data_IF_737198262572
#
_entry.id   IF_737198262572
#
_cell.length_a   1.000
_cell.length_b   1.000
_cell.length_c   1.000
_cell.angle_alpha   90.00
_cell.angle_beta   90.00
_cell.angle_gamma   90.00
#
_symmetry.space_group_name_H-M   'P 1'
#
loop_
_entity.id
_entity.type
_entity.pdbx_description
1 polymer ?
#
# COMPACT_ATOMS: atom_id res chain seq x y z
N UNK A 1 -9.95 -9.90 13.92
CA UNK A 1 -9.02 -9.95 13.44
C UNK A 1 -8.02 -8.64 13.60
N UNK A 2 -6.77 -8.78 14.50
CA UNK A 2 -6.45 -7.69 15.54
C UNK A 2 -5.11 -6.85 14.59
N UNK A 3 -5.93 -6.10 13.50
CA UNK A 3 -4.85 -5.70 12.71
C UNK A 3 -4.33 -4.47 12.87
N UNK A 4 -2.96 -3.93 12.85
CA UNK A 4 -2.05 -2.94 13.21
C UNK A 4 -2.38 -1.65 12.36
N UNK A 5 -3.08 -0.59 12.71
CA UNK A 5 -3.01 0.29 11.73
C UNK A 5 -2.30 1.67 12.42
N UNK A 6 -1.70 2.46 11.58
CA UNK A 6 -1.16 3.44 11.76
C UNK A 6 -0.77 4.51 10.77
N UNK A 7 -0.54 5.80 10.76
CA UNK A 7 -0.40 7.01 9.90
C UNK A 7 0.65 6.53 8.84
N UNK A 8 0.74 7.74 8.00
CA UNK A 8 2.02 7.57 6.66
C UNK A 8 3.02 7.89 7.27
N UNK A 9 3.55 8.55 8.49
CA UNK A 9 4.48 8.68 9.09
C UNK A 9 5.58 7.10 9.83
N UNK A 10 4.83 6.48 9.55
CA UNK A 10 4.87 5.01 10.11
C UNK A 10 5.01 4.11 9.46
N UNK A 11 4.79 4.66 7.99
CA UNK A 11 4.50 3.23 6.81
C UNK A 11 6.11 3.12 6.14
N UNK A 12 6.76 2.95 6.84
CA UNK A 12 8.05 2.71 6.32
C UNK A 12 7.81 1.25 6.32
N UNK A 13 8.58 0.73 4.67
CA UNK A 13 8.77 -0.70 4.44
C UNK A 13 9.43 -1.70 5.96
N UNK A 14 10.16 -0.97 6.75
CA UNK A 14 10.89 -1.55 7.53
C UNK A 14 9.48 -1.78 8.92
N UNK A 15 8.75 -0.92 9.17
CA UNK A 15 7.91 -0.96 9.90
C UNK A 15 6.91 -2.27 9.27
N UNK A 16 6.35 -2.59 8.08
CA UNK A 16 5.75 -3.55 7.50
C UNK A 16 6.56 -4.48 7.69
N UNK A 17 7.83 -4.72 7.26
CA UNK A 17 8.80 -5.78 7.61
C UNK A 17 8.17 -6.65 8.54
N UNK A 18 8.75 -5.45 9.43
CA UNK A 18 8.55 -5.63 10.93
C UNK A 18 7.30 -6.69 11.51
N UNK A 19 6.27 -5.72 11.47
CA UNK A 19 4.91 -6.03 11.60
C UNK A 19 4.08 -7.22 11.13
N UNK A 20 4.54 -7.71 10.13
CA UNK A 20 4.32 -8.81 9.26
C UNK A 20 5.21 -10.18 9.64
N UNK A 21 6.26 -9.82 9.80
CA UNK A 21 7.31 -11.45 10.35
C UNK A 21 7.67 -11.49 11.42
N UNK A 22 8.23 -10.28 12.48
CA UNK A 22 8.35 -10.62 13.53
C UNK A 22 6.99 -10.46 14.92
N UNK A 23 5.88 -9.76 14.64
CA UNK A 23 5.28 -9.47 15.37
C UNK A 23 3.92 -10.62 14.77
N UNK A 24 3.86 -11.34 13.64
CA UNK A 24 2.74 -12.16 12.72
C UNK A 24 1.55 -11.83 12.96
N UNK A 25 1.47 -10.17 12.73
CA UNK A 25 -0.02 -9.41 12.34
C UNK A 25 0.24 -8.87 10.86
N UNK A 26 -1.28 -8.87 10.47
CA UNK A 26 -1.57 -8.03 9.35
C UNK A 26 -1.39 -6.36 10.12
N UNK A 27 -1.66 -5.87 8.71
CA UNK A 27 -1.74 -4.26 8.78
C UNK A 27 -2.35 -3.45 7.56
N UNK A 28 -3.09 -2.34 7.92
CA UNK A 28 -3.22 -1.81 6.84
C UNK A 28 -2.74 -0.32 7.17
N UNK A 29 -1.79 0.09 6.28
CA UNK A 29 -1.14 1.43 6.41
C UNK A 29 -1.16 2.48 5.16
N UNK A 30 -1.43 3.84 5.75
CA UNK A 30 -1.16 4.76 4.35
C UNK A 30 -0.01 4.73 3.76
N UNK A 31 0.13 4.96 2.49
CA UNK A 31 1.46 5.71 1.94
C UNK A 31 1.16 6.14 0.87
N UNK A 32 2.42 7.18 0.63
CA UNK A 32 3.06 8.04 0.22
C UNK A 32 3.03 7.90 -1.20
N UNK A 33 2.67 8.77 -2.27
CA UNK A 33 2.82 8.56 -3.77
C UNK A 33 4.05 8.53 -4.02
N UNK A 34 4.54 8.75 -3.62
CA UNK A 34 6.64 8.54 -4.46
C UNK A 34 7.00 7.21 -4.36
N UNK A 35 6.09 6.17 -3.56
CA UNK A 35 6.64 4.85 -3.62
C UNK A 35 6.55 4.56 -4.68
N UNK A 36 7.88 3.30 -4.86
CA UNK A 36 8.12 2.11 -5.71
C UNK A 36 7.29 1.12 -5.50
N UNK A 37 6.78 0.73 -6.68
CA UNK A 37 6.10 -0.54 -6.51
C UNK A 37 6.40 -1.52 -7.86
N UNK A 38 6.20 -2.65 -7.96
CA UNK A 38 6.29 -3.49 -9.35
C UNK A 38 4.59 -3.75 -9.33
N UNK A 39 4.27 -4.27 -10.54
CA UNK A 39 3.03 -4.23 -10.46
C UNK A 39 2.74 -5.71 -10.77
N UNK A 40 3.72 -6.71 -11.06
CA UNK A 40 3.69 -7.86 -11.01
C UNK A 40 5.14 -8.38 -10.18
N UNK A 41 5.28 -9.77 -10.00
CA UNK A 41 6.36 -10.53 -9.17
C UNK A 41 7.29 -10.77 -10.19
N UNK A 42 6.71 -10.29 -11.38
CA UNK A 42 8.04 -10.19 -12.61
C UNK A 42 8.35 -8.98 -12.92
N UNK A 43 7.99 -8.05 -12.42
CA UNK A 43 8.35 -6.60 -12.43
C UNK A 43 8.97 -6.64 -11.67
N UNK A 44 8.92 -6.88 -10.16
CA UNK A 44 9.69 -7.10 -9.38
C UNK A 44 10.94 -7.79 -9.51
N UNK A 45 11.48 -8.85 -9.74
CA UNK A 45 11.73 -9.53 -10.14
C UNK A 45 13.35 -8.86 -11.24
N UNK A 46 12.48 -8.23 -12.16
CA UNK A 46 13.13 -7.64 -12.99
C UNK A 46 13.48 -6.13 -12.78
N UNK A 47 13.62 -5.51 -11.32
CA UNK A 47 13.45 -4.02 -10.93
C UNK A 47 12.91 -3.45 -11.93
N UNK A 48 11.58 -3.46 -12.11
CA UNK A 48 10.65 -2.93 -12.82
C UNK A 48 10.04 -2.35 -11.88
N UNK A 49 10.04 -0.96 -11.50
CA UNK A 49 9.04 0.02 -10.71
C UNK A 49 8.72 1.14 -11.54
N UNK A 50 7.38 1.29 -10.99
CA UNK A 50 6.57 2.68 -11.06
C UNK A 50 6.42 3.21 -9.72
N UNK A 51 6.21 4.19 -9.96
CA UNK A 51 5.53 5.32 -8.93
C UNK A 51 4.03 5.37 -8.30
N UNK A 52 3.70 4.89 -6.61
CA UNK A 52 2.18 5.03 -6.73
C UNK A 52 1.53 6.45 -7.40
N UNK A 53 2.27 7.62 -7.50
CA UNK A 53 1.68 8.59 -7.82
C UNK A 53 0.94 8.37 -9.81
N UNK A 54 2.01 7.40 -10.56
CA UNK A 54 2.45 7.29 -11.35
C UNK A 54 0.83 6.27 -12.21
N UNK A 55 -0.13 5.54 -11.36
CA UNK A 55 -1.19 4.61 -11.28
C UNK A 55 -2.39 5.42 -11.37
N UNK A 56 -3.24 4.96 -12.73
CA UNK A 56 -4.34 5.36 -13.18
C UNK A 56 -5.02 4.11 -12.74
N UNK A 57 -5.44 4.77 -11.60
CA UNK A 57 -6.95 3.54 -10.85
C UNK A 57 -8.43 4.27 -10.48
N UNK A 58 -8.93 3.15 -10.90
CA UNK A 58 -10.19 3.69 -10.81
C UNK A 58 -10.45 3.39 -9.19
N UNK A 59 -11.95 4.40 -9.27
CA UNK A 59 -12.17 4.65 -7.18
C UNK A 59 -12.45 2.95 -7.06
N UNK A 60 -12.02 2.66 -6.13
CA UNK A 60 -12.28 1.82 -5.04
C UNK A 60 -11.78 0.33 -5.33
N UNK A 61 -10.74 0.46 -6.57
CA UNK A 61 -10.01 -0.78 -7.01
C UNK A 61 -8.99 -1.39 -6.01
N UNK A 62 -8.75 -2.86 -6.04
CA UNK A 62 -7.95 -3.22 -5.64
C UNK A 62 -6.94 -3.93 -6.28
N UNK A 63 -5.47 -4.15 -5.99
CA UNK A 63 -4.84 -4.02 -6.92
C UNK A 63 -3.22 -5.11 -6.14
N UNK A 64 -2.96 -6.08 -6.42
CA UNK A 64 -2.15 -6.73 -5.49
C UNK A 64 -0.71 -6.11 -6.01
N UNK A 65 0.52 -5.73 -5.58
CA UNK A 65 1.53 -4.95 -5.40
C UNK A 65 2.62 -5.50 -5.26
N UNK A 66 4.00 -5.01 -5.62
CA UNK A 66 4.67 -5.26 -4.92
C UNK A 66 5.90 -4.35 -4.16
N UNK A 67 5.64 -3.94 -3.28
CA UNK A 67 6.84 -2.52 -2.61
C UNK A 67 7.88 -2.63 -2.37
N UNK A 68 8.71 -1.65 -3.32
CA UNK A 68 10.08 -1.59 -2.69
C UNK A 68 10.19 -1.89 -1.54
N UNK A 69 11.26 -2.68 -0.80
CA UNK A 69 12.12 -3.31 0.30
C UNK A 69 10.46 -3.73 1.25
N UNK A 70 10.09 -4.30 0.72
CA UNK A 70 8.84 -5.41 1.42
C UNK A 70 9.00 -6.56 0.69
N UNK A 71 9.46 -8.00 1.58
CA UNK A 71 9.44 -8.47 0.64
C UNK A 71 8.29 -9.85 -0.03
N UNK A 72 7.15 -9.40 0.73
CA UNK A 72 6.43 -10.16 0.19
C UNK A 72 4.83 -9.08 -0.47
N UNK A 73 3.91 -9.51 -1.18
CA UNK A 73 2.53 -9.08 -1.90
C UNK A 73 2.50 -7.80 -0.85
N UNK A 74 1.39 -6.83 -1.37
CA UNK A 74 0.20 -6.29 -0.77
C UNK A 74 -0.53 -5.77 -1.64
N UNK A 75 -1.92 -5.76 -0.73
CA UNK A 75 -3.23 -5.08 -1.91
C UNK A 75 -2.97 -3.40 -1.59
N UNK A 76 -2.81 -2.86 -2.85
CA UNK A 76 -3.23 -1.54 -2.81
C UNK A 76 -4.56 -1.19 -2.80
N UNK A 77 -5.30 -0.41 -2.37
CA UNK A 77 -6.48 0.23 -2.44
C UNK A 77 -6.48 1.97 -2.56
N UNK A 78 -7.21 2.66 -3.24
CA UNK A 78 -6.97 4.11 -3.67
C UNK A 78 -8.63 4.23 -3.10
N UNK A 79 -8.86 5.03 -2.16
CA UNK A 79 -10.03 5.70 -1.78
C UNK A 79 -9.94 7.05 -1.51
N UNK A 80 -10.73 7.35 -2.44
CA UNK A 80 -11.54 8.72 -2.66
C UNK A 80 -13.00 9.47 -1.79
N UNK A 81 -12.64 10.29 -0.97
CA UNK A 81 -13.35 10.76 -0.09
C UNK A 81 -13.78 12.85 -0.64
N UNK A 82 -14.60 12.58 -0.35
CA UNK A 82 -15.35 14.49 -0.18
C UNK A 82 -14.84 15.03 0.80
N UNK A 83 -13.90 15.98 1.68
CA UNK A 83 -14.14 16.70 2.62
C UNK A 83 -15.14 17.57 2.47
N UNK A 84 -14.67 18.05 4.42
CA UNK A 84 -15.95 19.21 4.40
C UNK A 84 -16.44 20.37 3.63
N UNK A 85 -15.35 20.84 2.96
CA UNK A 85 -15.63 22.16 2.24
C UNK A 85 -15.61 22.00 0.61
N UNK A 86 -16.45 20.13 0.41
CA UNK A 86 -16.73 19.74 -0.64
C UNK A 86 -15.33 19.22 -1.57
N UNK A 87 -14.38 19.55 -1.73
CA UNK A 87 -12.77 19.07 -2.33
C UNK A 87 -12.36 17.58 -1.85
N UNK A 88 -11.88 17.22 -2.77
CA UNK A 88 -11.84 15.91 -2.87
C UNK A 88 -10.52 15.34 -2.13
N UNK A 89 -10.51 14.45 -1.30
CA UNK A 89 -9.35 13.92 -0.48
C UNK A 89 -9.12 12.26 -1.47
N UNK A 90 -7.55 11.63 -1.63
CA UNK A 90 -6.89 10.70 -2.02
C UNK A 90 -6.34 10.30 -0.93
N UNK A 91 -6.60 9.02 -0.53
CA UNK A 91 -5.82 8.11 0.01
C UNK A 91 -5.61 6.51 -0.54
N UNK A 92 -4.11 6.80 -0.37
CA UNK A 92 -3.62 5.10 -0.95
C UNK A 92 -3.19 4.17 0.39
N UNK A 93 -4.19 3.53 0.20
CA UNK A 93 -3.73 2.38 1.61
C UNK A 93 -3.37 0.79 1.45
N UNK A 94 -1.95 0.33 1.79
CA UNK A 94 -1.38 -1.02 1.30
C UNK A 94 -2.10 -1.63 2.79
N UNK A 95 -2.32 -3.56 2.26
CA UNK A 95 -2.68 -3.93 2.99
C UNK A 95 -1.75 -5.44 2.71
N UNK A 96 -1.31 -5.91 4.21
CA UNK A 96 -0.84 -7.68 3.72
C UNK A 96 -1.65 -8.67 3.78
N UNK A 97 -2.91 -8.51 4.01
CA UNK A 97 -4.10 -9.18 3.86
C UNK A 97 -4.60 -9.39 2.93
N UNK A 98 -4.08 -10.38 2.10
CA UNK A 98 -4.35 -10.43 0.94
C UNK A 98 -5.79 -11.02 0.44
N UNK A 99 -6.69 -11.05 1.05
CA UNK A 99 -8.56 -12.01 1.41
C UNK A 99 -9.14 -10.59 1.80
N UNK A 100 -8.83 -9.32 2.06
CA UNK A 100 -9.24 -7.83 2.22
C UNK A 100 -10.12 -7.29 0.64
#
# INVERSE_FOLDING_TARGET
MNNVLNDVWYASSENMMYVKTELCKDFVMPIKTNRKIALSKKDKLNSKYVTVSMLEFKKNDKQEIYLDGVSFPLVLLKQVFINEDGSQGVLHLVSSDLTQ
#
